data_IF_806050636791
#
_entry.id   IF_806050636791
#
_cell.length_a   1.000
_cell.length_b   1.000
_cell.length_c   1.000
_cell.angle_alpha   90.00
_cell.angle_beta   90.00
_cell.angle_gamma   90.00
#
_symmetry.space_group_name_H-M   'P 1'
#
loop_
_entity.id
_entity.type
_entity.pdbx_description
1 polymer ?
#
# COMPACT_ATOMS: atom_id res chain seq x y z
N UNK A 1 -8.81 -9.58 -20.41
CA UNK A 1 -9.20 -8.60 -20.47
C UNK A 1 -8.75 -7.89 -19.30
N UNK A 2 -8.19 -6.79 -19.00
CA UNK A 2 -8.26 -5.71 -18.14
C UNK A 2 -9.36 -4.90 -18.36
N UNK A 3 -10.62 -5.05 -17.52
CA UNK A 3 -11.65 -4.00 -17.61
C UNK A 3 -10.87 -2.91 -16.83
N UNK A 4 -11.67 -1.67 -17.61
CA UNK A 4 -11.33 -0.38 -17.21
C UNK A 4 -11.74 0.02 -15.84
N UNK A 5 -10.77 0.20 -15.06
CA UNK A 5 -10.99 0.55 -13.51
C UNK A 5 -12.02 2.63 -13.60
N UNK A 6 -13.10 2.71 -12.90
CA UNK A 6 -13.67 4.16 -13.54
C UNK A 6 -13.30 4.65 -11.95
N UNK A 7 -12.51 3.80 -10.60
CA UNK A 7 -12.26 4.50 -9.56
C UNK A 7 -11.18 3.75 -9.16
N UNK A 8 -10.60 4.01 -7.80
CA UNK A 8 -9.54 3.10 -7.25
C UNK A 8 -10.12 1.84 -6.46
N UNK A 9 -11.55 1.76 -6.33
CA UNK A 9 -11.93 0.86 -5.82
C UNK A 9 -12.56 -0.12 -6.43
N UNK A 10 -12.61 -0.08 -7.73
CA UNK A 10 -12.31 -0.79 -9.05
C UNK A 10 -11.21 -1.75 -9.29
N UNK A 11 -10.28 -1.25 -8.36
CA UNK A 11 -8.96 -1.67 -8.34
C UNK A 11 -8.53 -3.24 -7.40
N UNK A 12 -8.34 -4.36 -8.26
CA UNK A 12 -7.79 -5.52 -6.78
C UNK A 12 -5.77 -5.79 -7.14
N UNK A 13 -6.36 -6.68 -5.82
CA UNK A 13 -5.18 -7.34 -5.79
C UNK A 13 -5.56 -8.85 -5.59
N UNK A 14 -5.00 -9.75 -6.81
CA UNK A 14 -6.09 -11.40 -6.30
C UNK A 14 -7.27 -11.17 -5.75
N UNK A 15 -8.49 -10.25 -6.45
CA UNK A 15 -9.33 -10.21 -6.50
C UNK A 15 -9.95 -9.86 -5.22
N UNK A 16 -9.12 -9.05 -4.14
CA UNK A 16 -9.26 -8.23 -3.41
C UNK A 16 -9.58 -6.81 -3.15
N UNK A 17 -10.42 -6.17 -3.14
CA UNK A 17 -10.83 -5.06 -3.60
C UNK A 17 -10.85 -3.66 -2.31
N UNK A 18 -10.69 -2.50 -2.25
CA UNK A 18 -11.44 -1.36 -0.68
C UNK A 18 -12.41 -1.45 -1.18
N UNK A 19 -13.12 -1.40 0.18
CA UNK A 19 -14.69 -1.92 0.35
C UNK A 19 -15.26 -2.97 0.64
N UNK A 20 -14.09 -4.72 0.20
CA UNK A 20 -14.94 -5.79 0.10
C UNK A 20 -14.40 -5.68 2.26
N UNK A 21 -15.56 -6.75 2.39
CA UNK A 21 -15.29 -7.42 4.02
C UNK A 21 -13.92 -9.10 4.00
N UNK A 22 -13.27 -8.66 4.88
CA UNK A 22 -11.89 -9.52 4.95
C UNK A 22 -12.53 -10.82 5.42
N UNK A 23 -13.86 -10.63 5.85
CA UNK A 23 -14.70 -11.84 6.06
C UNK A 23 -14.54 -13.07 4.58
N UNK A 24 -14.67 -12.39 3.87
CA UNK A 24 -15.25 -12.84 2.67
C UNK A 24 -13.66 -13.94 2.11
N UNK A 25 -13.04 -13.56 2.63
CA UNK A 25 -11.44 -14.02 2.40
C UNK A 25 -10.96 -15.11 3.18
N UNK A 26 -11.66 -14.28 4.86
CA UNK A 26 -10.45 -15.00 5.52
C UNK A 26 -10.74 -15.26 7.07
N UNK A 27 -10.98 -16.44 8.11
CA UNK A 27 -11.86 -16.28 9.14
C UNK A 27 -10.89 -15.32 9.98
N UNK A 28 -12.27 -14.60 11.03
CA UNK A 28 -11.77 -13.77 11.59
C UNK A 28 -11.10 -14.28 13.11
N UNK A 29 -10.48 -15.58 12.80
CA UNK A 29 -9.09 -16.01 13.81
C UNK A 29 -7.77 -15.02 12.84
N UNK A 30 -8.02 -15.52 11.89
CA UNK A 30 -6.60 -15.32 11.20
C UNK A 30 -6.35 -13.87 10.83
N UNK A 31 -7.22 -13.31 11.08
CA UNK A 31 -7.57 -11.72 10.79
C UNK A 31 -6.65 -11.11 12.30
N UNK A 32 -7.34 -11.35 13.18
CA UNK A 32 -7.04 -11.04 14.57
C UNK A 32 -5.90 -11.54 15.06
N UNK A 33 -5.41 -12.85 14.53
CA UNK A 33 -3.88 -13.66 14.98
C UNK A 33 -2.81 -12.22 15.03
N UNK A 34 -3.16 -11.84 13.78
CA UNK A 34 -1.51 -10.80 13.34
C UNK A 34 -1.87 -9.38 13.30
N UNK A 35 -2.94 -8.74 13.99
CA UNK A 35 -3.52 -7.35 13.96
C UNK A 35 -2.34 -7.13 14.63
N UNK A 36 -2.24 -5.72 14.43
CA UNK A 36 -1.64 -4.58 14.91
C UNK A 36 -2.41 -3.40 14.44
N UNK A 37 -1.73 -2.58 15.40
CA UNK A 37 -2.52 -1.04 15.89
C UNK A 37 -1.96 0.19 15.41
N UNK A 38 -2.55 0.75 14.71
CA UNK A 38 -1.73 2.43 14.96
C UNK A 38 -1.76 2.95 15.63
N UNK A 39 -0.98 3.81 16.32
CA UNK A 39 -0.27 4.92 17.34
C UNK A 39 -1.76 5.46 17.41
N UNK A 40 -2.68 6.11 16.65
CA UNK A 40 -3.88 6.45 16.43
C UNK A 40 -4.95 5.42 16.38
N UNK A 41 -5.92 5.02 16.64
CA UNK A 41 -6.56 3.91 17.13
C UNK A 41 -7.72 4.18 16.19
N UNK A 42 -7.71 4.99 15.09
CA UNK A 42 -8.73 4.50 14.52
C UNK A 42 -9.10 3.49 13.00
N UNK A 43 -7.54 3.17 12.88
CA UNK A 43 -7.40 2.00 12.31
C UNK A 43 -6.69 0.89 12.75
N UNK A 44 -6.61 -0.23 12.30
CA UNK A 44 -6.26 -1.32 12.75
C UNK A 44 -5.75 -2.47 11.27
N UNK A 45 -4.20 -2.71 11.54
CA UNK A 45 -3.56 -3.20 10.01
C UNK A 45 -3.72 -4.82 10.71
N UNK A 46 -3.98 -5.86 9.41
CA UNK A 46 -3.25 -7.46 9.63
C UNK A 46 -2.14 -7.97 8.44
N UNK A 47 -1.29 -8.19 8.95
CA UNK A 47 -0.47 -9.33 7.95
C UNK A 47 -0.87 -10.23 7.70
N UNK A 48 -1.31 -11.34 6.37
CA UNK A 48 -1.21 -12.63 6.46
C UNK A 48 -0.06 -12.99 4.93
N UNK A 49 0.56 -13.64 6.03
CA UNK A 49 1.09 -14.95 5.72
C UNK A 49 1.12 -15.66 4.33
N UNK A 50 2.04 -16.21 3.48
CA UNK A 50 1.72 -16.63 2.59
C UNK A 50 0.36 -17.89 2.46
N UNK A 51 -0.84 -17.86 1.88
CA UNK A 51 -1.90 -18.72 1.66
C UNK A 51 -2.25 -19.06 0.25
N UNK A 52 -2.50 -20.11 0.15
CA UNK A 52 -2.59 -20.85 -0.99
C UNK A 52 -3.77 -19.69 -2.48
N UNK A 53 -4.23 -18.91 -1.46
CA UNK A 53 -4.99 -17.73 -2.50
C UNK A 53 -4.28 -16.91 -3.24
N UNK A 54 -3.25 -15.86 -2.87
CA UNK A 54 -2.28 -15.77 -3.50
C UNK A 54 -0.50 -15.91 -3.81
N UNK A 55 -0.28 -16.95 -3.84
CA UNK A 55 0.88 -17.93 -3.80
C UNK A 55 1.96 -17.08 -4.84
N UNK A 56 1.73 -15.52 -5.60
CA UNK A 56 3.08 -14.40 -6.19
C UNK A 56 3.32 -13.80 -5.30
N UNK A 57 2.69 -13.27 -4.08
CA UNK A 57 3.39 -12.83 -3.11
C UNK A 57 3.61 -13.42 -1.69
N UNK A 58 4.89 -12.88 -0.93
CA UNK A 58 5.16 -13.60 0.43
C UNK A 58 4.20 -13.04 1.74
N UNK A 59 3.59 -11.87 1.34
CA UNK A 59 2.64 -11.72 2.16
C UNK A 59 1.43 -10.94 1.27
N UNK A 60 0.44 -10.33 2.72
CA UNK A 60 -0.81 -9.27 2.05
C UNK A 60 -0.89 -8.56 3.31
N UNK A 61 -1.00 -7.08 3.35
CA UNK A 61 -1.37 -6.12 4.47
C UNK A 61 -2.69 -5.65 3.89
N UNK A 62 -3.49 -5.64 5.49
CA UNK A 62 -4.77 -5.13 5.28
C UNK A 62 -4.88 -4.17 6.11
N UNK A 63 -5.69 -3.01 5.22
CA UNK A 63 -6.14 -2.31 6.62
C UNK A 63 -7.28 -2.18 6.76
N UNK A 64 -8.08 -1.96 8.19
CA UNK A 64 -9.68 -1.67 8.50
C UNK A 64 -9.96 -0.89 9.81
N UNK A 65 -11.06 -0.59 9.53
CA UNK A 65 -11.26 0.36 11.00
C UNK A 65 -11.27 -0.69 12.24
N UNK A 66 -10.53 0.27 13.49
CA UNK A 66 -10.42 -0.44 14.27
C UNK A 66 -12.15 -0.57 14.89
N UNK A 67 -12.81 -2.12 15.06
CA UNK A 67 -13.95 -2.29 15.96
C UNK A 67 -15.03 -2.30 14.86
N UNK A 68 -14.35 -2.27 13.67
CA UNK A 68 -15.55 -2.71 12.64
C UNK A 68 -15.51 -4.52 12.43
N UNK A 69 -16.58 -4.82 12.65
CA UNK A 69 -16.96 -6.20 13.02
C UNK A 69 -17.08 -6.53 11.65
N UNK A 70 -17.42 -5.91 10.33
CA UNK A 70 -17.36 -6.65 9.49
C UNK A 70 -16.00 -6.99 8.12
N UNK A 71 -14.75 -5.79 9.46
CA UNK A 71 -13.56 -5.76 8.83
C UNK A 71 -13.45 -4.79 7.25
N UNK A 72 -14.29 -4.48 6.84
CA UNK A 72 -14.48 -3.82 5.68
C UNK A 72 -12.66 -3.08 5.20
N UNK A 73 -12.50 -3.06 4.01
CA UNK A 73 -11.09 -2.74 3.82
C UNK A 73 -11.28 -1.66 3.30
N UNK A 74 -10.00 -0.29 3.49
CA UNK A 74 -9.57 0.82 3.45
C UNK A 74 -8.16 0.92 3.14
N UNK A 75 -7.36 -0.12 2.78
CA UNK A 75 -5.95 0.05 2.22
C UNK A 75 -5.88 -1.69 2.10
N UNK A 76 -5.34 -2.22 0.82
CA UNK A 76 -5.04 -3.43 0.45
C UNK A 76 -3.30 -3.23 0.06
N UNK A 77 -2.84 -4.07 0.26
CA UNK A 77 -1.25 -4.56 0.31
C UNK A 77 -0.54 -5.72 -0.38
N UNK A 78 0.08 -5.81 -1.61
CA UNK A 78 0.77 -7.11 -1.76
C UNK A 78 2.23 -6.36 -1.31
N UNK A 79 3.24 -7.94 -1.31
CA UNK A 79 4.11 -7.80 -0.62
C UNK A 79 5.03 -9.04 -1.36
N UNK A 80 6.08 -8.53 -1.79
CA UNK A 80 7.39 -9.71 -2.14
C UNK A 80 9.01 -9.28 -1.93
N UNK A 81 8.70 -10.06 -1.39
CA UNK A 81 10.42 -9.99 -0.09
C UNK A 81 11.69 -10.75 -1.41
N UNK A 82 12.58 -10.36 -1.39
CA UNK A 82 13.62 -10.21 -2.80
C UNK A 82 14.45 -10.37 -1.41
N UNK A 83 15.16 -11.69 -1.95
CA UNK A 83 16.79 -11.60 -1.60
C UNK A 83 17.81 -11.11 -2.78
N UNK A 84 18.74 -10.37 -2.16
CA UNK A 84 19.77 -9.96 -2.92
C UNK A 84 19.75 -9.45 -4.41
N UNK A 85 18.79 -8.88 -5.33
CA UNK A 85 18.22 -8.41 -6.43
C UNK A 85 17.59 -6.89 -6.29
N UNK A 86 18.82 -5.99 -6.33
CA UNK A 86 18.57 -4.00 -6.38
C UNK A 86 17.97 -4.51 -7.60
N UNK A 87 18.40 -4.75 -8.83
CA UNK A 87 17.89 -4.09 -9.62
C UNK A 87 16.30 -5.06 -10.27
N UNK A 88 16.34 -5.75 -9.87
CA UNK A 88 15.03 -6.34 -10.26
C UNK A 88 13.60 -6.08 -9.81
N UNK A 89 14.20 -5.45 -8.20
CA UNK A 89 12.32 -4.55 -7.77
C UNK A 89 12.19 -3.25 -8.61
N UNK A 90 12.93 -2.33 -9.11
CA UNK A 90 12.89 -0.99 -9.98
C UNK A 90 12.52 -1.75 -11.45
N UNK A 91 12.93 -2.66 -12.24
CA UNK A 91 11.99 -3.00 -13.34
C UNK A 91 10.67 -3.62 -13.07
N UNK A 92 10.09 -3.92 -12.21
CA UNK A 92 8.64 -5.04 -11.91
C UNK A 92 7.86 -3.43 -11.31
N UNK A 93 8.80 -3.32 -10.44
CA UNK A 93 7.91 -1.65 -9.79
C UNK A 93 7.71 -0.66 -11.20
N UNK A 94 8.33 -0.06 -12.15
CA UNK A 94 7.95 0.16 -13.31
C UNK A 94 7.16 -0.58 -14.49
N UNK A 95 7.08 -1.65 -14.70
CA UNK A 95 6.15 -2.90 -15.32
C UNK A 95 4.57 -2.48 -14.72
N UNK A 96 4.92 -2.78 -13.54
CA UNK A 96 3.42 -2.65 -12.37
C UNK A 96 2.88 -0.77 -12.60
N UNK A 97 3.68 0.01 -12.54
CA UNK A 97 3.48 2.04 -13.19
C UNK A 97 3.00 2.27 -14.28
N UNK A 98 3.27 1.31 -15.84
CA UNK A 98 2.83 1.23 -16.68
C UNK A 98 1.35 0.60 -16.77
N UNK A 99 0.86 -0.42 -15.79
CA UNK A 99 0.09 -1.23 -15.96
C UNK A 99 -1.01 -0.28 -15.05
N UNK A 100 -0.59 0.00 -14.27
CA UNK A 100 -1.68 1.52 -13.66
C UNK A 100 -1.94 2.66 -14.38
N UNK A 101 -1.06 3.33 -15.52
CA UNK A 101 -1.28 3.80 -16.26
C UNK A 101 -2.10 3.57 -17.33
N UNK A 102 -2.26 2.75 -17.71
CA UNK A 102 -3.55 1.97 -18.55
C UNK A 102 -4.61 1.62 -18.38
N UNK A 103 -4.54 1.43 -16.67
CA UNK A 103 -5.66 1.23 -15.85
C UNK A 103 -6.63 2.34 -15.60
N UNK A 104 -6.19 3.67 -15.02
CA UNK A 104 -6.51 4.48 -14.64
C UNK A 104 -6.27 5.79 -15.93
N UNK A 105 -6.39 5.28 -16.84
CA UNK A 105 -6.00 6.58 -18.35
C UNK A 105 -7.16 7.63 -18.36
N UNK A 106 -8.45 7.21 -17.82
CA UNK A 106 -9.43 8.28 -17.73
C UNK A 106 -9.48 9.12 -16.11
N UNK A 107 -9.42 8.60 -15.51
CA UNK A 107 -8.49 9.09 -14.76
C UNK A 107 -7.63 10.33 -14.02
N UNK A 108 -8.23 11.70 -13.38
CA UNK A 108 -7.27 12.61 -13.37
C UNK A 108 -6.05 11.96 -11.93
N UNK A 109 -5.13 12.09 -12.02
CA UNK A 109 -3.99 11.81 -10.95
C UNK A 109 -2.65 12.63 -10.63
N UNK A 110 -2.50 13.05 -9.35
CA UNK A 110 -1.21 13.50 -9.45
C UNK A 110 0.03 12.43 -9.35
N UNK A 111 1.08 12.36 -9.73
CA UNK A 111 1.99 11.25 -9.56
C UNK A 111 3.24 11.94 -9.22
N UNK A 112 3.94 11.23 -7.54
CA UNK A 112 4.56 11.52 -7.43
C UNK A 112 6.24 10.70 -7.38
N UNK A 113 7.22 10.74 -7.43
CA UNK A 113 8.44 9.56 -7.16
C UNK A 113 9.34 10.40 -5.74
N UNK A 114 9.73 9.19 -5.00
CA UNK A 114 10.07 9.42 -3.79
C UNK A 114 11.89 8.56 -3.88
N UNK A 115 12.74 9.01 -3.52
CA UNK A 115 13.84 8.14 -3.34
C UNK A 115 14.50 8.73 -2.42
N UNK A 116 13.80 8.20 -0.71
CA UNK A 116 14.46 8.66 0.79
C UNK A 116 15.19 7.80 1.13
N UNK A 117 15.59 7.85 2.37
CA UNK A 117 15.80 6.96 3.57
C UNK A 117 14.54 6.64 4.02
N UNK A 118 14.54 5.20 4.21
CA UNK A 118 13.25 4.85 5.25
C UNK A 118 13.22 4.54 6.85
N UNK A 119 12.81 5.98 7.07
CA UNK A 119 13.17 6.11 8.56
C UNK A 119 12.13 5.77 9.66
N UNK A 120 10.67 5.16 8.67
CA UNK A 120 9.63 4.53 8.89
C UNK A 120 10.13 3.26 10.18
N UNK A 121 11.30 2.29 9.51
CA UNK A 121 11.57 1.45 10.16
C UNK A 121 13.24 1.40 10.26
N UNK A 122 13.99 2.18 9.47
CA UNK A 122 15.42 2.58 9.99
C UNK A 122 15.65 3.90 10.04
N UNK A 123 15.59 3.70 11.81
CA UNK A 123 16.01 5.14 12.35
C UNK A 123 17.75 5.85 12.13
N UNK A 124 18.14 5.07 11.63
CA UNK A 124 19.84 5.45 11.25
C UNK A 124 19.80 6.02 9.87
N UNK A 125 18.93 5.94 8.81
CA UNK A 125 18.41 6.37 8.00
C UNK A 125 19.32 5.95 6.91
N UNK A 126 19.90 4.14 7.25
CA UNK A 126 20.74 3.36 5.92
C UNK A 126 19.73 2.61 5.33
N UNK A 127 18.91 2.19 5.80
CA UNK A 127 17.83 1.51 4.55
C UNK A 127 17.13 2.57 3.54
N UNK A 128 16.93 1.88 2.26
CA UNK A 128 16.19 3.02 1.22
C UNK A 128 14.48 3.04 0.77
N UNK A 129 14.11 4.15 0.75
CA UNK A 129 12.39 3.72 -0.44
C UNK A 129 12.87 3.88 -1.53
N UNK A 130 12.49 3.41 -2.62
CA UNK A 130 11.84 4.29 -3.93
C UNK A 130 10.48 3.92 -4.22
N UNK A 131 10.39 4.87 -4.18
CA UNK A 131 8.55 4.93 -4.29
C UNK A 131 7.86 5.86 -5.33
N UNK A 132 6.77 5.37 -5.49
CA UNK A 132 5.73 5.98 -6.67
C UNK A 132 4.69 5.90 -5.89
N UNK A 133 3.79 7.20 -6.37
CA UNK A 133 2.62 7.78 -5.83
C UNK A 133 1.80 8.19 -6.51
N UNK A 134 0.31 7.62 -6.77
CA UNK A 134 -0.55 8.21 -7.77
C UNK A 134 -1.29 8.60 -6.31
N UNK A 135 -2.47 9.90 -6.66
CA UNK A 135 -3.44 10.49 -5.60
C UNK A 135 -4.17 10.48 -6.69
N UNK A 136 -5.53 9.77 -6.82
CA UNK A 136 -6.85 9.97 -7.86
C UNK A 136 -7.05 11.27 -6.97
N UNK A 137 -7.81 12.26 -8.07
CA UNK A 137 -8.66 13.11 -7.70
C UNK A 137 -10.47 12.69 -7.49
N UNK A 138 -10.53 11.46 -7.54
CA UNK A 138 -11.91 10.60 -7.01
C UNK A 138 -11.26 10.52 -5.57
N UNK A 139 -10.68 10.65 -5.00
CA UNK A 139 -9.80 10.19 -3.83
C UNK A 139 -9.02 9.21 -3.68
N UNK A 140 -8.44 8.74 -2.24
CA UNK A 140 -7.53 7.19 -2.49
C UNK A 140 -5.94 7.55 -3.26
N UNK A 141 -5.54 6.79 -3.04
CA UNK A 141 -4.05 6.19 -3.41
C UNK A 141 -3.38 5.18 -3.99
N UNK A 142 -2.62 5.17 -5.39
CA UNK A 142 -2.26 3.27 -5.32
C UNK A 142 -0.58 4.26 -5.20
N UNK A 143 0.14 3.46 -4.34
CA UNK A 143 1.82 3.38 -3.95
C UNK A 143 2.45 1.78 -4.19
N UNK A 144 3.72 2.36 -5.35
CA UNK A 144 4.48 0.87 -5.43
C UNK A 144 5.59 1.50 -4.58
N UNK A 145 6.56 0.69 -4.04
CA UNK A 145 7.56 1.00 -3.61
C UNK A 145 8.47 -0.66 -3.63
N UNK A 146 9.82 -0.06 -3.77
CA UNK A 146 10.82 -0.83 -3.54
C UNK A 146 11.64 -0.44 -2.28
N UNK A 147 11.84 -1.21 -1.44
CA UNK A 147 12.32 -1.21 0.07
C UNK A 147 13.40 -2.23 0.29
N UNK A 148 14.92 -1.03 0.55
CA UNK A 148 16.10 -1.69 0.81
C UNK A 148 16.21 -1.42 1.87
N UNK A 149 16.67 -2.99 2.63
CA UNK A 149 17.27 -3.14 4.08
C UNK A 149 18.79 -3.07 4.24
N UNK A 150 19.71 -1.92 4.31
CA UNK A 150 20.62 -1.85 4.20
C UNK A 150 21.67 -1.98 5.45
N UNK A 151 20.85 -1.93 6.73
CA UNK A 151 20.58 -1.24 7.84
C UNK A 151 21.44 -2.94 8.62
N UNK A 152 22.19 -3.71 8.78
CA UNK A 152 22.62 -4.87 9.58
C UNK A 152 21.98 -5.84 10.23
N UNK A 153 21.76 -4.55 11.02
CA UNK A 153 20.90 -5.06 12.56
C UNK A 153 19.54 -5.81 11.90
N UNK A 154 18.54 -4.75 11.20
CA UNK A 154 17.54 -4.92 10.83
C UNK A 154 17.74 -6.33 9.18
N UNK A 155 18.79 -6.78 8.59
CA UNK A 155 18.54 -7.41 7.88
C UNK A 155 18.85 -8.87 8.60
N UNK A 156 18.53 -9.05 9.69
CA UNK A 156 18.23 -10.37 10.68
C UNK A 156 16.86 -10.86 10.57
N UNK A 157 16.01 -9.89 10.44
CA UNK A 157 14.56 -9.69 10.48
C UNK A 157 13.68 -9.35 9.57
N UNK A 158 14.09 -8.56 8.21
CA UNK A 158 13.54 -8.15 7.42
C UNK A 158 14.29 -8.67 6.06
N UNK A 159 13.59 -8.12 5.20
CA UNK A 159 13.94 -8.47 3.68
C UNK A 159 14.07 -7.41 2.91
N UNK A 160 14.73 -7.08 1.60
CA UNK A 160 14.23 -6.28 0.52
C UNK A 160 12.92 -6.59 0.37
N UNK A 161 11.94 -5.69 -0.10
CA UNK A 161 10.47 -5.71 -0.60
C UNK A 161 10.13 -4.87 -1.33
N UNK A 162 9.53 -5.35 -2.36
CA UNK A 162 8.61 -4.62 -3.41
C UNK A 162 6.87 -5.09 -2.87
N UNK A 163 6.45 -3.65 -2.21
CA UNK A 163 5.34 -3.36 -1.70
C UNK A 163 4.51 -2.79 -3.26
N UNK A 164 3.18 -3.09 -3.44
CA UNK A 164 2.09 -2.58 -4.40
C UNK A 164 0.89 -2.82 -3.41
N UNK A 165 0.19 -1.15 -3.08
CA UNK A 165 -0.44 -1.07 -2.23
C UNK A 165 -2.21 -0.12 -2.81
N UNK A 166 -3.12 -0.18 -2.47
CA UNK A 166 -4.44 0.99 -2.69
C UNK A 166 -5.17 1.06 -1.48
N UNK A 167 -5.15 2.22 -1.31
CA UNK A 167 -5.37 3.33 -0.19
C UNK A 167 -6.72 4.09 -0.12
N UNK A 168 -7.70 4.23 0.22
CA UNK A 168 -9.24 4.64 0.39
C UNK A 168 -8.72 6.07 0.81
N UNK A 169 -9.54 7.50 0.34
CA UNK A 169 -9.61 8.62 0.93
C UNK A 169 -9.52 8.82 2.28
N UNK A 170 -10.38 7.86 3.26
CA UNK A 170 -10.11 7.93 4.31
C UNK A 170 -8.82 7.71 5.24
N UNK A 171 -8.33 6.48 4.46
CA UNK A 171 -7.15 5.90 4.89
C UNK A 171 -5.93 7.23 4.83
N UNK A 172 -5.99 7.76 3.53
CA UNK A 172 -5.07 8.78 2.74
C UNK A 172 -4.89 9.90 3.85
N UNK A 173 -6.42 10.12 4.35
CA UNK A 173 -6.38 11.44 5.01
C UNK A 173 -5.74 11.05 6.52
N UNK A 174 -6.09 10.04 6.82
CA UNK A 174 -5.86 9.48 8.38
C UNK A 174 -4.00 9.70 8.39
N UNK A 175 -3.38 8.70 7.31
CA UNK A 175 -1.90 8.60 7.43
C UNK A 175 -0.89 9.89 6.88
N UNK A 176 -1.54 10.60 6.27
CA UNK A 176 -0.68 11.68 6.11
C UNK A 176 -1.75 13.68 6.37
N UNK A 177 -2.50 13.52 7.70
CA UNK A 177 -2.91 14.65 8.53
C UNK A 177 -2.56 16.14 7.85
N UNK A 178 -1.39 16.07 7.03
CA UNK A 178 -0.23 17.52 6.93
C UNK A 178 -0.45 17.87 5.73
N UNK A 179 -1.10 16.65 4.95
CA UNK A 179 -0.79 16.72 3.35
C UNK A 179 -1.62 17.38 3.15
N UNK A 180 -3.29 17.35 3.47
CA UNK A 180 -4.44 17.43 2.68
C UNK A 180 -4.38 19.48 3.30
N UNK A 181 -4.14 19.70 4.36
CA UNK A 181 -4.14 21.02 4.62
C UNK A 181 -3.18 21.73 3.46
N UNK A 182 -2.64 21.10 3.21
CA UNK A 182 -1.41 21.82 2.06
C UNK A 182 -2.07 21.93 0.40
N UNK A 183 -2.76 21.13 0.06
CA UNK A 183 -3.79 21.17 -0.90
C UNK A 183 -4.34 21.82 -1.11
N UNK A 184 -5.24 22.02 0.12
CA UNK A 184 -6.83 22.93 0.37
C UNK A 184 -5.90 24.15 0.73
N UNK A 185 -4.83 24.72 0.50
CA UNK A 185 -4.52 26.02 0.92
C UNK A 185 -3.87 26.66 -0.15
N UNK A 186 -3.24 25.76 -1.29
CA UNK A 186 -2.26 25.87 -2.43
C UNK A 186 -3.92 25.97 -3.80
N UNK A 187 -4.95 25.32 -3.49
CA UNK A 187 -6.25 25.33 -4.59
C UNK A 187 -7.21 26.50 -4.33
N UNK A 188 -6.68 27.73 -3.12
CA UNK A 188 -7.66 28.51 -2.67
C UNK A 188 -6.43 29.45 -3.07
N UNK A 189 -6.20 30.05 -4.75
CA UNK A 189 -5.60 31.31 -5.01
C UNK A 189 -7.00 31.69 -6.16
N UNK A 190 -7.88 33.00 -5.72
CA UNK A 190 -8.60 33.61 -6.97
C UNK A 190 -9.65 33.35 -7.37
#
# INVERSE_FOLDING_TARGET
NLSKADSIQDFEIKGISLGDSLLDYFTKEEILKNTYLYDNPKFSGTRIEPHDYYQNYTGMQFTYKTNDEKFILHGVSGLVNYKGIENNCVKIKEDIENQITVLFNNEQYSKRVFDTPYYELDKTGQSTVNMTEYVFDTGGSSRISCIYIKNEELKKDYYDLLRSSFQSEELVKFLSPGFIEEFEINGLSV
#
